data_IF_601516790954
#
_entry.id   IF_601516790954
#
_cell.length_a   1.000
_cell.length_b   1.000
_cell.length_c   1.000
_cell.angle_alpha   90.00
_cell.angle_beta   90.00
_cell.angle_gamma   90.00
#
_symmetry.space_group_name_H-M   'P 1'
#
loop_
_entity.id
_entity.type
_entity.pdbx_description
1 polymer ?
#
# COMPACT_ATOMS: atom_id res chain seq x y z
N UNK A 1 19.01 0.81 21.72
CA UNK A 1 19.49 0.36 20.38
C UNK A 1 18.96 1.14 19.42
N UNK A 2 18.76 2.00 18.24
CA UNK A 2 17.89 2.14 17.72
C UNK A 2 17.72 0.98 16.77
N UNK A 3 16.51 0.04 17.06
CA UNK A 3 16.63 -1.39 16.31
C UNK A 3 15.72 -1.51 15.64
N UNK A 4 15.57 -2.48 14.56
CA UNK A 4 14.61 -2.39 13.93
C UNK A 4 13.38 -3.00 14.62
N UNK A 5 13.42 -3.95 15.27
CA UNK A 5 12.73 -4.76 16.51
C UNK A 5 11.88 -3.78 18.25
N UNK A 6 12.56 -2.64 17.73
CA UNK A 6 11.76 -1.67 18.77
C UNK A 6 11.04 -0.75 17.36
N UNK A 7 11.01 -0.60 16.02
CA UNK A 7 10.03 -0.01 14.89
C UNK A 7 9.07 -1.08 14.99
N UNK A 8 9.56 -2.37 14.72
CA UNK A 8 8.22 -3.78 14.62
C UNK A 8 7.35 -3.67 15.61
N UNK A 9 7.64 -3.10 16.79
CA UNK A 9 6.97 -3.12 18.08
C UNK A 9 5.81 -1.93 18.03
N UNK A 10 5.67 -0.94 16.66
CA UNK A 10 5.12 0.41 16.95
C UNK A 10 3.56 -0.65 16.87
N UNK A 11 2.05 0.19 18.00
CA UNK A 11 1.22 -0.60 17.72
C UNK A 11 0.29 -0.52 16.21
N UNK A 12 0.45 0.13 15.75
CA UNK A 12 -0.36 -0.20 14.39
C UNK A 12 -0.39 -1.51 13.61
N UNK A 13 0.97 -1.94 13.52
CA UNK A 13 1.53 -3.05 13.05
C UNK A 13 0.86 -4.61 12.92
N UNK A 14 0.78 -4.04 14.76
CA UNK A 14 0.13 -5.17 15.16
C UNK A 14 -1.69 -5.34 15.27
N UNK A 15 -1.74 -4.11 14.74
CA UNK A 15 -3.49 -4.20 14.28
C UNK A 15 -3.95 -5.12 13.16
N UNK A 16 -4.99 -6.33 13.35
CA UNK A 16 -5.90 -6.82 12.34
C UNK A 16 -6.32 -6.02 11.40
N UNK A 17 -6.48 -6.43 10.35
CA UNK A 17 -6.96 -6.14 8.91
C UNK A 17 -8.46 -6.08 9.34
N UNK A 18 -9.47 -5.10 8.52
CA UNK A 18 -9.03 -3.91 8.14
C UNK A 18 -8.59 -2.53 8.64
N UNK A 19 -7.81 -2.29 8.44
CA UNK A 19 -6.68 -1.47 8.42
C UNK A 19 -5.97 -0.66 7.82
N UNK A 20 -5.92 1.01 7.43
CA UNK A 20 -5.37 2.14 6.70
C UNK A 20 -4.43 2.88 8.12
N UNK A 21 -2.98 3.25 7.13
CA UNK A 21 -2.26 4.68 7.77
C UNK A 21 -2.11 5.12 6.84
N UNK A 22 -1.41 6.99 7.20
CA UNK A 22 -0.67 7.54 6.07
C UNK A 22 0.40 8.11 6.98
N UNK A 23 0.42 9.54 6.63
CA UNK A 23 1.18 10.37 7.28
C UNK A 23 0.99 10.80 9.07
N UNK A 24 0.14 10.63 9.08
CA UNK A 24 -0.27 10.65 10.77
C UNK A 24 -0.06 9.75 11.77
N UNK A 25 0.42 8.89 10.94
CA UNK A 25 1.26 7.86 12.16
C UNK A 25 2.88 7.97 11.56
N UNK A 26 2.89 7.74 10.19
CA UNK A 26 4.35 7.67 9.51
C UNK A 26 4.61 8.62 8.86
N UNK A 27 4.77 9.60 9.25
CA UNK A 27 5.09 10.93 8.76
C UNK A 27 6.10 11.59 9.74
N UNK A 28 6.93 13.05 8.83
CA UNK A 28 7.56 13.35 9.66
C UNK A 28 7.76 13.64 10.89
N UNK A 29 6.88 13.91 12.04
CA UNK A 29 7.38 12.83 13.21
C UNK A 29 7.80 11.95 13.85
N UNK A 30 7.33 10.78 13.08
CA UNK A 30 8.56 9.27 13.27
C UNK A 30 9.09 9.97 12.55
N UNK A 31 9.71 10.36 11.49
CA UNK A 31 10.87 10.01 10.87
C UNK A 31 12.37 11.37 12.05
N UNK A 32 11.44 12.24 12.62
CA UNK A 32 12.09 12.98 13.37
C UNK A 32 12.82 11.99 14.52
N UNK A 33 11.56 11.20 15.25
CA UNK A 33 11.80 10.62 16.10
C UNK A 33 13.36 9.39 15.65
N UNK A 34 13.08 8.72 14.46
CA UNK A 34 13.69 7.64 14.25
C UNK A 34 15.08 8.52 14.20
N UNK A 35 15.43 9.87 13.72
CA UNK A 35 16.90 10.40 13.35
C UNK A 35 17.23 11.62 14.88
N UNK A 36 16.28 11.37 15.47
CA UNK A 36 17.10 11.94 16.93
C UNK A 36 17.46 10.76 17.69
N UNK A 37 17.31 9.59 17.93
CA UNK A 37 17.29 8.27 17.92
C UNK A 37 18.61 8.02 17.50
N UNK A 38 18.97 7.97 15.78
CA UNK A 38 19.74 7.38 15.03
C UNK A 38 21.24 8.61 15.73
N UNK A 39 20.39 9.32 16.00
CA UNK A 39 22.12 10.40 16.49
C UNK A 39 22.40 10.61 17.47
N UNK A 40 21.51 10.23 18.83
CA UNK A 40 22.08 10.00 20.08
C UNK A 40 22.98 8.39 20.21
N UNK A 41 23.06 7.54 18.83
CA UNK A 41 23.66 6.50 19.08
C UNK A 41 25.19 6.83 18.15
N UNK A 42 25.28 8.11 17.62
CA UNK A 42 26.10 8.27 16.56
C UNK A 42 26.13 7.55 15.33
N UNK A 43 25.26 7.23 15.10
CA UNK A 43 24.45 6.73 13.05
C UNK A 43 24.69 8.12 12.64
N UNK A 44 24.59 7.86 11.31
CA UNK A 44 25.10 8.62 9.92
C UNK A 44 23.14 8.48 9.25
N UNK A 45 22.98 9.19 8.34
CA UNK A 45 21.86 9.81 7.75
C UNK A 45 21.67 8.46 6.88
N UNK A 46 22.63 7.35 6.08
CA UNK A 46 23.07 6.39 5.81
C UNK A 46 22.31 5.11 6.05
N UNK A 47 23.05 5.30 7.65
CA UNK A 47 22.07 4.05 8.53
C UNK A 47 20.99 4.59 9.20
N UNK A 48 20.13 5.31 8.93
CA UNK A 48 18.75 5.85 9.43
C UNK A 48 17.61 5.70 8.04
N UNK A 49 18.34 5.75 6.98
CA UNK A 49 18.32 5.32 5.50
C UNK A 49 17.93 4.00 5.08
N UNK A 50 19.06 3.41 5.85
CA UNK A 50 19.48 1.53 5.63
C UNK A 50 18.12 0.82 6.74
N UNK A 51 17.88 1.67 7.85
CA UNK A 51 17.26 1.03 8.97
C UNK A 51 15.44 0.97 8.96
N UNK A 52 15.03 2.47 8.20
CA UNK A 52 13.82 2.71 7.68
C UNK A 52 13.47 1.58 6.25
N UNK A 53 14.73 1.39 5.64
CA UNK A 53 14.80 0.79 4.14
C UNK A 53 14.08 -1.02 4.89
N UNK A 54 15.10 -1.50 5.82
CA UNK A 54 14.76 -2.77 6.48
C UNK A 54 13.95 -3.15 7.64
N UNK A 55 13.24 -1.98 8.54
CA UNK A 55 11.98 -1.80 8.49
C UNK A 55 10.91 -1.88 7.89
N UNK A 56 10.70 -0.90 6.57
CA UNK A 56 9.56 -1.45 5.69
C UNK A 56 9.36 -2.67 5.04
N UNK A 57 10.76 -3.22 4.54
CA UNK A 57 10.63 -4.94 4.07
C UNK A 57 10.19 -5.50 5.27
N UNK A 58 10.56 -5.81 6.48
CA UNK A 58 10.34 -6.17 7.31
C UNK A 58 8.78 -5.80 7.95
N UNK A 59 8.33 -4.77 8.04
CA UNK A 59 7.05 -5.01 8.48
C UNK A 59 5.99 -5.32 7.46
N UNK A 60 5.98 -5.53 5.88
CA UNK A 60 5.58 -5.68 5.09
C UNK A 60 5.25 -7.41 4.74
N UNK A 61 6.43 -8.00 5.28
CA UNK A 61 7.27 -9.66 5.48
C UNK A 61 6.48 -10.08 6.87
N UNK A 62 6.31 -9.26 7.88
CA UNK A 62 5.80 -9.44 8.89
C UNK A 62 3.89 -9.76 8.69
N UNK A 63 3.51 -8.76 8.21
CA UNK A 63 2.21 -8.63 7.52
C UNK A 63 1.50 -9.86 6.83
N UNK A 64 2.51 -10.05 6.03
CA UNK A 64 2.06 -11.34 5.15
C UNK A 64 1.95 -12.30 5.86
N UNK A 65 2.76 -12.68 6.99
CA UNK A 65 2.96 -14.14 7.70
C UNK A 65 1.83 -14.29 8.65
N UNK A 66 1.49 -13.28 9.25
CA UNK A 66 0.41 -12.65 9.98
C UNK A 66 -0.57 -12.79 9.36
N UNK A 67 -1.33 -12.61 8.18
CA UNK A 67 -2.77 -12.10 7.88
C UNK A 67 -2.78 -12.66 6.87
N UNK A 68 -1.74 -13.03 5.75
CA UNK A 68 -2.72 -13.92 4.67
C UNK A 68 -2.77 -15.57 5.15
N UNK A 69 -3.64 -16.21 4.75
CA UNK A 69 -4.14 -17.68 5.28
C UNK A 69 -2.69 -19.03 4.92
N UNK A 70 -2.06 -18.17 4.09
CA UNK A 70 -1.22 -18.80 3.38
C UNK A 70 0.17 -17.58 2.24
N UNK A 71 1.45 -18.53 3.01
CA UNK A 71 2.10 -17.58 1.60
C UNK A 71 1.84 -17.36 0.31
N UNK A 72 2.12 -16.26 -0.54
CA UNK A 72 1.43 -16.55 -2.08
C UNK A 72 2.54 -17.07 -3.02
N UNK A 73 2.48 -17.70 -4.51
CA UNK A 73 3.24 -17.95 -5.13
C UNK A 73 4.78 -16.92 -5.77
N UNK A 74 3.63 -15.52 -6.44
CA UNK A 74 4.04 -15.00 -6.79
C UNK A 74 3.43 -13.26 -6.35
N UNK A 75 4.53 -12.60 -5.97
CA UNK A 75 4.28 -11.15 -5.49
C UNK A 75 4.72 -10.13 -6.65
N UNK A 76 3.37 -9.22 -7.09
CA UNK A 76 3.60 -8.42 -8.24
C UNK A 76 3.54 -6.60 -7.05
N UNK A 77 4.98 -6.29 -7.48
CA UNK A 77 4.97 -5.03 -7.18
C UNK A 77 4.71 -3.80 -7.85
N UNK A 78 4.51 -3.00 -7.19
CA UNK A 78 3.80 -1.53 -7.98
C UNK A 78 4.28 0.07 -6.94
N UNK A 79 4.14 0.94 -7.74
CA UNK A 79 4.01 2.26 -7.41
C UNK A 79 6.13 2.92 -7.60
N UNK A 80 5.98 3.65 -6.62
CA UNK A 80 7.93 4.51 -6.89
C UNK A 80 8.60 3.62 -5.87
N UNK A 81 8.30 2.99 -4.85
CA UNK A 81 8.57 2.06 -3.73
C UNK A 81 9.38 0.94 -4.45
N UNK A 82 8.41 0.48 -5.73
CA UNK A 82 9.13 -0.73 -6.46
C UNK A 82 10.62 -0.78 -6.96
N UNK A 83 10.88 0.70 -7.09
CA UNK A 83 12.11 0.96 -7.70
C UNK A 83 13.25 0.91 -7.02
N UNK A 84 13.34 0.67 -5.54
CA UNK A 84 14.34 0.32 -4.63
C UNK A 84 14.75 -0.90 -5.12
N UNK A 85 16.30 -0.72 -5.40
CA UNK A 85 16.76 -2.01 -5.45
C UNK A 85 16.80 -2.89 -4.07
N UNK A 86 17.67 -2.03 -3.20
CA UNK A 86 17.48 -2.66 -1.80
C UNK A 86 16.50 -2.90 -1.53
N UNK A 87 15.23 -2.58 -1.26
CA UNK A 87 14.06 -2.68 -0.76
C UNK A 87 13.44 -4.17 -1.29
N UNK A 88 13.75 -4.13 -2.81
CA UNK A 88 13.39 -5.27 -3.32
C UNK A 88 14.57 -6.53 -2.85
N UNK A 89 15.65 -6.40 -2.79
CA UNK A 89 16.29 -7.50 -2.43
C UNK A 89 15.98 -7.72 -0.99
N UNK A 90 15.63 -7.62 -0.27
CA UNK A 90 15.26 -7.21 1.43
C UNK A 90 13.82 -8.28 1.23
N UNK A 91 12.92 -7.60 0.55
CA UNK A 91 11.76 -8.39 0.27
C UNK A 91 11.90 -9.43 -0.48
N UNK A 92 12.63 -9.95 -1.52
CA UNK A 92 13.22 -11.46 -1.86
C UNK A 92 13.81 -12.43 -0.81
N UNK A 93 14.29 -11.80 -0.27
CA UNK A 93 15.18 -12.63 0.99
C UNK A 93 13.72 -13.39 1.95
N UNK A 94 12.90 -11.50 2.82
CA UNK A 94 11.83 -12.31 3.53
C UNK A 94 10.57 -12.78 3.03
N UNK A 95 10.59 -13.10 2.08
CA UNK A 95 8.89 -13.67 1.29
C UNK A 95 9.63 -14.96 0.37
N UNK A 96 10.62 -15.34 0.46
CA UNK A 96 10.97 -16.37 -0.38
C UNK A 96 10.19 -17.69 0.30
N UNK A 97 9.68 -18.81 -0.27
CA UNK A 97 9.85 -18.61 -1.73
C UNK A 97 9.12 -17.96 -2.65
N UNK A 98 8.32 -17.03 -1.91
CA UNK A 98 7.52 -16.46 -3.29
C UNK A 98 8.42 -15.85 -4.29
N UNK A 99 7.98 -15.49 -5.36
CA UNK A 99 8.87 -14.83 -6.58
C UNK A 99 8.03 -13.33 -6.50
N UNK A 100 8.86 -12.54 -6.67
CA UNK A 100 8.73 -10.84 -6.93
C UNK A 100 9.02 -10.58 -8.16
N UNK A 101 8.25 -10.24 -8.42
CA UNK A 101 8.25 -9.67 -9.92
C UNK A 101 7.75 -7.97 -9.83
N UNK A 102 7.28 -7.59 -11.00
CA UNK A 102 7.03 -6.24 -11.26
C UNK A 102 6.11 -5.96 -11.83
N UNK A 103 4.74 -4.88 -12.03
CA UNK A 103 3.51 -4.58 -12.79
C UNK A 103 4.24 -4.62 -14.35
N UNK A 104 5.70 -3.67 -14.56
CA UNK A 104 6.41 -4.17 -15.83
C UNK A 104 7.04 -5.12 -16.23
N UNK A 105 6.69 -6.03 -15.91
CA UNK A 105 7.38 -7.04 -15.91
C UNK A 105 6.18 -8.05 -16.58
N UNK A 106 4.88 -7.80 -16.21
CA UNK A 106 3.67 -8.33 -16.98
C UNK A 106 2.82 -7.38 -17.60
N UNK A 107 3.54 -6.64 -18.23
CA UNK A 107 3.19 -5.63 -19.11
C UNK A 107 2.55 -4.33 -18.84
N UNK A 108 2.18 -3.93 -17.16
CA UNK A 108 1.17 -2.76 -16.98
C UNK A 108 2.10 -2.08 -16.25
N UNK A 109 2.13 -0.71 -16.71
CA UNK A 109 2.34 0.41 -15.85
C UNK A 109 2.08 0.55 -14.75
N UNK A 110 2.85 0.65 -13.49
CA UNK A 110 3.32 0.72 -12.27
C UNK A 110 2.31 2.51 -12.12
N UNK A 111 2.82 3.07 -12.72
CA UNK A 111 2.53 4.70 -12.61
C UNK A 111 1.14 4.85 -12.96
N UNK A 112 0.26 4.53 -13.86
CA UNK A 112 -0.72 3.72 -14.02
C UNK A 112 -2.06 3.44 -13.62
N UNK A 113 -1.27 2.21 -12.31
CA UNK A 113 -2.31 1.68 -11.96
C UNK A 113 -3.25 1.56 -11.20
N UNK A 114 -2.42 3.30 -10.06
CA UNK A 114 -3.79 3.88 -9.55
C UNK A 114 -5.09 4.37 -10.32
N UNK A 115 -4.35 5.37 -11.06
CA UNK A 115 -4.95 5.97 -12.16
C UNK A 115 -6.30 5.35 -12.63
N UNK A 116 -6.00 4.34 -12.98
CA UNK A 116 -6.82 2.58 -13.90
C UNK A 116 -7.88 2.49 -12.76
N UNK A 117 -7.41 2.32 -11.77
CA UNK A 117 -8.15 1.95 -10.39
C UNK A 117 -9.45 3.52 -10.04
N UNK A 118 -9.04 4.37 -10.03
CA UNK A 118 -9.51 5.45 -10.68
C UNK A 118 -10.76 5.57 -11.61
N UNK A 119 -10.25 5.32 -12.89
CA UNK A 119 -11.26 4.94 -13.71
C UNK A 119 -12.03 3.79 -13.81
N UNK A 120 -12.13 2.82 -13.21
CA UNK A 120 -12.79 2.12 -12.89
C UNK A 120 -13.79 2.20 -12.02
N UNK A 121 -13.40 2.84 -10.57
CA UNK A 121 -13.97 3.18 -9.95
C UNK A 121 -15.18 4.05 -10.48
N UNK A 122 -14.92 5.06 -11.27
CA UNK A 122 -15.91 6.10 -12.07
C UNK A 122 -16.62 5.14 -12.85
N UNK A 123 -16.41 4.22 -13.58
CA UNK A 123 -17.15 3.50 -13.84
C UNK A 123 -17.92 2.65 -13.63
N UNK A 124 -18.12 1.98 -12.52
CA UNK A 124 -18.83 1.49 -11.58
C UNK A 124 -20.08 2.54 -10.82
N UNK A 125 -19.42 3.71 -10.39
CA UNK A 125 -20.38 5.04 -9.95
C UNK A 125 -21.45 4.79 -10.99
N UNK A 126 -20.99 5.11 -12.19
CA UNK A 126 -21.98 5.71 -13.67
C UNK A 126 -22.64 4.23 -13.43
N UNK A 127 -22.67 3.35 -13.61
CA UNK A 127 -23.20 2.10 -13.31
C UNK A 127 -24.24 1.80 -11.98
N UNK A 128 -24.18 2.72 -11.13
CA UNK A 128 -24.81 2.24 -9.52
C UNK A 128 -24.47 1.12 -8.88
N UNK A 129 -23.32 0.35 -9.24
CA UNK A 129 -22.53 -0.64 -9.08
C UNK A 129 -21.86 -0.52 -7.85
N UNK A 130 -21.40 -1.06 -7.08
CA UNK A 130 -20.44 -0.67 -5.21
C UNK A 130 -19.43 -0.99 -6.39
N UNK A 131 -18.18 -0.16 -5.77
CA UNK A 131 -16.92 0.06 -5.82
C UNK A 131 -16.12 -0.43 -4.63
N UNK A 132 -16.40 -0.85 -3.42
CA UNK A 132 -15.94 -1.30 -1.90
C UNK A 132 -15.73 -2.30 -2.07
N UNK A 133 -14.99 -3.31 -1.11
CA UNK A 133 -15.12 -4.21 -1.08
C UNK A 133 -15.30 -4.21 1.00
N UNK A 134 -16.21 -4.95 1.56
CA UNK A 134 -16.86 -4.60 2.97
C UNK A 134 -15.34 -5.83 3.52
N UNK A 135 -15.35 -6.78 3.36
CA UNK A 135 -13.91 -7.44 3.79
C UNK A 135 -12.32 -6.67 3.75
N UNK A 136 -12.48 -5.29 2.75
CA UNK A 136 -11.38 -5.18 2.70
C UNK A 136 -10.91 -3.94 3.59
N UNK A 137 -12.49 -3.57 3.97
CA UNK A 137 -12.68 -1.46 4.30
C UNK A 137 -13.41 -1.73 5.63
N UNK A 138 -14.05 -3.08 5.91
CA UNK A 138 -14.55 -2.86 7.41
C UNK A 138 -16.47 -2.00 7.27
N UNK A 139 -16.68 -1.79 6.07
CA UNK A 139 -17.87 -1.15 5.08
C UNK A 139 -18.86 -2.44 5.91
N UNK A 140 -20.15 -1.78 6.60
CA UNK A 140 -21.35 -2.69 7.45
C UNK A 140 -21.61 -3.49 5.82
N UNK A 141 -22.01 -2.37 4.46
CA UNK A 141 -22.60 -2.84 3.23
C UNK A 141 -21.59 -2.64 2.28
N UNK A 142 -21.95 -3.69 1.16
CA UNK A 142 -21.83 -2.85 -0.57
C UNK A 142 -22.08 -1.81 -0.64
N UNK A 143 -21.35 -0.57 -1.35
CA UNK A 143 -21.77 1.09 -1.79
C UNK A 143 -21.67 1.27 -2.79
N UNK A 144 -21.78 2.15 -3.72
CA UNK A 144 -21.42 3.05 -4.43
C UNK A 144 -20.45 3.72 -4.07
N UNK A 145 -19.45 3.98 -5.05
CA UNK A 145 -18.11 5.47 -4.14
C UNK A 145 -18.49 6.55 -5.24
N UNK A 146 -18.12 7.41 -4.63
CA UNK A 146 -17.56 8.93 -5.63
C UNK A 146 -18.80 9.21 -5.34
N UNK A 147 -18.72 10.50 -5.83
CA UNK A 147 -19.74 11.51 -6.39
C UNK A 147 -19.89 12.21 -7.96
N UNK A 148 -20.75 12.20 -8.86
CA UNK A 148 -20.35 12.50 -10.14
C UNK A 148 -20.69 14.18 -9.85
N UNK A 149 -20.13 14.79 -10.61
CA UNK A 149 -20.13 16.36 -10.90
C UNK A 149 -20.56 16.39 -12.71
N UNK A 150 -21.52 17.10 -12.77
CA UNK A 150 -22.78 16.83 -14.06
C UNK A 150 -21.68 17.91 -14.79
N UNK A 151 -21.05 17.27 -16.13
CA UNK A 151 -20.99 18.01 -17.30
C UNK A 151 -21.41 17.77 -18.18
N UNK A 152 -21.00 18.40 -19.50
CA UNK A 152 -21.90 18.78 -21.10
C UNK A 152 -22.56 17.36 -20.96
N UNK A 153 -21.67 16.35 -21.20
CA UNK A 153 -22.00 14.96 -21.90
C UNK A 153 -23.49 14.43 -20.77
N UNK A 154 -23.36 14.59 -19.40
CA UNK A 154 -23.96 14.15 -18.46
C UNK A 154 -25.15 13.32 -19.05
N UNK A 155 -26.03 13.94 -19.24
CA UNK A 155 -27.45 13.54 -19.77
C UNK A 155 -27.50 12.37 -20.46
N UNK A 156 -26.49 12.42 -21.89
CA UNK A 156 -25.84 11.22 -22.65
C UNK A 156 -26.04 10.33 -22.08
N UNK A 157 -24.50 10.21 -21.26
CA UNK A 157 -24.33 9.29 -20.12
C UNK A 157 -25.21 8.36 -19.45
N UNK A 158 -25.86 9.28 -19.01
CA UNK A 158 -27.24 8.47 -17.95
C UNK A 158 -28.15 7.83 -18.87
N UNK A 159 -28.18 8.72 -19.74
CA UNK A 159 -29.34 7.73 -20.58
C UNK A 159 -29.17 6.50 -21.49
N UNK A 160 -28.10 6.45 -22.04
CA UNK A 160 -27.38 5.28 -22.96
C UNK A 160 -27.01 4.08 -21.55
N UNK A 161 -27.08 4.43 -20.79
CA UNK A 161 -26.85 3.35 -19.32
C UNK A 161 -27.97 2.92 -18.72
N UNK A 162 -29.28 3.32 -19.28
CA UNK A 162 -30.78 3.34 -18.09
C UNK A 162 -31.15 2.07 -19.54
N UNK A 163 -30.88 1.75 -20.70
CA UNK A 163 -31.60 1.00 -21.70
C UNK A 163 -30.89 -0.57 -21.69
#
# INVERSE_FOLDING_TARGET
MLSIQELLAHPYLAQSPPKTTGREQFGAVFGAEVWARARAWGLGGEDVVATLTAFTAASIADAYRRFLPHMPDEVIRGGGGASNPTLVAMLCERLAPATITSHEAVGLSSDAKEAVAFAVLAYETIHGRPGNLPRCTGAGQRVVLGKITPGRNFQQLMIEESA
#
